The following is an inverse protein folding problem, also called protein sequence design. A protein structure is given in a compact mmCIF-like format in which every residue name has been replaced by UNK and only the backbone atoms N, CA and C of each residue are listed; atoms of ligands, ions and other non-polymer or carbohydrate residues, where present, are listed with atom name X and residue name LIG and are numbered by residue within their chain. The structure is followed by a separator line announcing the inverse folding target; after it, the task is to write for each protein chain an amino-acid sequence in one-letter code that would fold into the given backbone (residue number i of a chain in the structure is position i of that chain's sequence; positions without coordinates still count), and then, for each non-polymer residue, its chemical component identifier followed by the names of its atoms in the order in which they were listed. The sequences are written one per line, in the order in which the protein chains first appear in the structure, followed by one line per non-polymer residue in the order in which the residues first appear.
data_IF_412258784138
#
_entry.id   IF_412258784138
#
_cell.length_a   1.000
_cell.length_b   1.000
_cell.length_c   1.000
_cell.angle_alpha   90.00
_cell.angle_beta   90.00
_cell.angle_gamma   90.00
#
_symmetry.space_group_name_H-M   'P 1'
#
loop_
_entity.id
_entity.type
_entity.pdbx_description
1 polymer ?
#
# COMPACT_ATOMS: atom_id res chain seq x y z
N UNK A 1 28.18 30.94 -41.51
CA UNK A 1 28.24 29.46 -41.83
C UNK A 1 28.64 28.99 -40.06
N UNK A 2 27.86 27.83 -39.72
CA UNK A 2 27.74 26.80 -39.44
C UNK A 2 29.38 26.22 -39.15
N UNK A 3 29.68 25.70 -38.71
CA UNK A 3 29.44 24.54 -37.84
C UNK A 3 30.36 24.07 -36.56
N UNK A 4 30.68 23.63 -35.29
CA UNK A 4 29.32 23.08 -34.70
C UNK A 4 30.09 23.50 -32.86
N UNK A 5 29.14 23.55 -32.40
CA UNK A 5 29.07 22.75 -30.28
C UNK A 5 28.01 22.67 -30.26
N UNK A 6 27.29 21.41 -30.03
CA UNK A 6 26.50 20.89 -29.30
C UNK A 6 26.62 19.01 -29.53
N UNK A 7 27.42 18.81 -28.39
CA UNK A 7 27.69 17.07 -28.36
C UNK A 7 27.68 17.36 -26.87
N UNK A 8 27.38 17.61 -26.02
CA UNK A 8 27.92 17.64 -24.48
C UNK A 8 26.72 17.79 -23.28
N UNK A 9 25.20 17.89 -23.65
CA UNK A 9 23.79 18.35 -23.22
C UNK A 9 22.73 17.08 -23.83
N UNK A 10 23.43 15.71 -24.32
CA UNK A 10 22.47 14.98 -24.44
C UNK A 10 22.20 13.11 -23.59
N UNK A 11 23.22 13.70 -22.10
CA UNK A 11 23.56 12.58 -21.94
C UNK A 11 22.50 12.50 -20.18
N UNK A 12 21.53 13.26 -19.73
CA UNK A 12 21.79 13.66 -18.66
C UNK A 12 19.86 13.20 -18.24
N UNK A 13 19.51 13.12 -19.42
CA UNK A 13 17.55 13.20 -19.51
C UNK A 13 16.75 11.42 -19.53
N UNK A 14 17.91 10.63 -18.79
CA UNK A 14 17.23 9.28 -19.61
C UNK A 14 17.39 8.29 -18.57
N UNK A 15 17.43 8.76 -16.89
CA UNK A 15 17.33 8.01 -16.06
C UNK A 15 16.09 7.89 -14.71
N UNK A 16 15.12 9.43 -15.07
CA UNK A 16 13.73 9.01 -14.74
C UNK A 16 13.17 8.53 -15.35
N UNK A 17 12.16 7.55 -14.91
CA UNK A 17 11.16 6.89 -15.08
C UNK A 17 11.19 5.36 -15.71
N UNK A 18 11.66 4.74 -14.64
CA UNK A 18 11.40 3.12 -14.24
C UNK A 18 10.94 3.02 -12.97
N UNK A 19 10.43 3.87 -12.42
CA UNK A 19 9.95 3.91 -11.19
C UNK A 19 8.43 2.34 -11.42
N UNK A 20 8.46 1.82 -11.89
CA UNK A 20 7.13 0.73 -11.16
C UNK A 20 7.16 0.75 -9.93
N UNK A 21 6.16 1.35 -9.65
CA UNK A 21 5.39 1.10 -8.48
C UNK A 21 4.73 -0.38 -8.15
N UNK A 22 6.01 -0.68 -7.56
CA UNK A 22 5.32 -2.26 -6.90
C UNK A 22 4.57 -2.39 -6.10
N UNK A 23 3.58 -3.24 -6.24
CA UNK A 23 2.49 -3.26 -5.73
C UNK A 23 2.88 -3.69 -4.09
N UNK A 24 2.44 -3.76 -3.22
CA UNK A 24 2.97 -4.24 -1.45
C UNK A 24 2.83 -5.77 -1.70
N UNK A 25 3.78 -5.94 -0.91
CA UNK A 25 3.89 -7.56 -0.60
C UNK A 25 2.60 -8.33 -0.10
N UNK A 26 1.59 -7.52 0.24
CA UNK A 26 -0.03 -7.56 1.07
C UNK A 26 -0.47 -8.00 -0.13
N UNK A 27 -0.41 -7.13 -1.55
CA UNK A 27 -1.22 -7.50 -2.49
C UNK A 27 -1.12 -8.34 -3.87
N UNK A 28 0.21 -9.15 -3.24
CA UNK A 28 0.63 -10.42 -4.20
C UNK A 28 0.50 -11.65 -3.48
N UNK A 29 -0.06 -11.33 -2.31
CA UNK A 29 -0.44 -12.38 -1.12
C UNK A 29 -1.28 -13.86 -2.22
N UNK A 30 -1.27 -14.75 -2.15
CA UNK A 30 -2.67 -15.87 -2.13
C UNK A 30 -3.51 -16.09 -1.10
N UNK A 31 -4.66 -16.63 -1.24
CA UNK A 31 -5.40 -16.30 -0.57
C UNK A 31 -5.18 -17.23 0.97
N UNK A 32 -4.65 -17.97 1.00
CA UNK A 32 -4.42 -18.38 2.09
C UNK A 32 -3.24 -17.77 3.16
N UNK A 33 -1.97 -17.19 2.55
CA UNK A 33 -0.93 -16.20 3.10
C UNK A 33 -1.98 -15.00 3.55
N UNK A 34 -3.10 -14.10 2.63
CA UNK A 34 -3.64 -13.12 3.18
C UNK A 34 -4.62 -13.72 4.23
N UNK A 35 -5.37 -14.71 4.69
CA UNK A 35 -6.40 -15.06 6.03
C UNK A 35 -4.75 -14.86 6.98
N UNK A 36 -3.98 -15.77 6.60
CA UNK A 36 -3.26 -15.66 8.01
C UNK A 36 -2.73 -14.73 8.42
N UNK A 37 -2.49 -13.56 7.21
CA UNK A 37 -2.08 -11.90 7.81
C UNK A 37 -2.96 -11.63 8.46
N UNK A 38 -4.48 -11.61 7.94
CA UNK A 38 -5.47 -11.14 8.56
C UNK A 38 -5.51 -11.74 9.94
N UNK A 39 -5.35 -12.67 10.33
CA UNK A 39 -5.72 -13.03 11.47
C UNK A 39 -4.41 -12.70 12.47
N UNK A 40 -3.39 -12.54 12.02
CA UNK A 40 -2.38 -11.95 12.33
C UNK A 40 -2.43 -10.30 13.07
N UNK A 41 -2.80 -9.72 11.83
CA UNK A 41 -3.13 -8.41 12.14
C UNK A 41 -4.46 -7.88 12.78
N UNK A 42 -5.61 -8.34 13.04
CA UNK A 42 -6.84 -8.65 14.12
C UNK A 42 -6.43 -8.87 15.38
N UNK A 43 -5.36 -10.04 15.71
CA UNK A 43 -4.61 -10.26 16.96
C UNK A 43 -3.83 -9.02 17.35
N UNK A 44 -2.78 -8.38 16.55
CA UNK A 44 -2.26 -7.66 16.45
C UNK A 44 -2.44 -5.86 16.71
N UNK A 45 -3.45 -5.58 16.44
CA UNK A 45 -4.16 -4.11 16.45
C UNK A 45 -5.32 -3.97 17.66
N UNK A 46 -4.45 -2.73 18.32
CA UNK A 46 -5.57 -2.53 19.31
C UNK A 46 -6.90 -2.21 18.95
N UNK A 47 -8.07 -2.17 19.48
CA UNK A 47 -9.27 -1.16 19.41
C UNK A 47 -9.25 -0.35 18.58
N UNK A 48 -8.23 0.85 19.02
CA UNK A 48 -8.19 1.97 17.93
C UNK A 48 -7.94 1.29 16.55
N UNK A 49 -7.44 1.37 16.07
CA UNK A 49 -6.70 0.50 14.87
C UNK A 49 -7.48 -0.14 13.87
N UNK A 50 -8.01 -1.11 15.00
CA UNK A 50 -9.24 -2.05 14.19
C UNK A 50 -10.24 -1.24 14.16
N UNK A 51 -10.33 -0.14 14.64
CA UNK A 51 -11.79 1.14 14.23
C UNK A 51 -11.91 1.30 13.10
N UNK A 52 -10.79 2.17 12.95
CA UNK A 52 -9.86 2.73 11.12
C UNK A 52 -9.78 1.70 10.13
N UNK A 53 -9.50 0.50 10.88
CA UNK A 53 -9.23 -0.11 9.37
C UNK A 53 -10.84 -1.14 9.18
N UNK A 54 -11.79 -1.21 10.12
CA UNK A 54 -13.22 -1.35 9.81
C UNK A 54 -13.73 -0.12 9.19
N UNK A 55 -13.38 1.12 9.67
CA UNK A 55 -13.92 1.92 8.71
C UNK A 55 -13.90 2.10 7.24
N UNK A 56 -12.34 1.92 7.21
CA UNK A 56 -11.76 1.48 5.63
C UNK A 56 -12.63 0.61 5.04
N UNK A 57 -12.70 -0.45 5.37
CA UNK A 57 -13.68 -1.57 4.68
C UNK A 57 -15.44 -0.82 4.81
N UNK A 58 -15.94 0.03 5.04
CA UNK A 58 -17.16 0.33 5.30
C UNK A 58 -16.75 1.46 4.12
N UNK A 59 -15.96 2.06 3.57
CA UNK A 59 -16.07 2.69 2.72
C UNK A 59 -15.71 2.23 1.54
N UNK A 60 -14.79 1.00 1.57
CA UNK A 60 -14.80 0.32 0.37
C UNK A 60 -15.69 -0.50 -0.09
N UNK A 61 -16.83 0.01 0.78
CA UNK A 61 -18.24 -1.42 0.46
C UNK A 61 -17.77 -2.58 0.98
N UNK A 62 -16.97 -2.94 1.97
CA UNK A 62 -16.58 -4.41 2.64
C UNK A 62 -17.06 -4.52 3.74
N UNK A 63 -17.90 -3.45 4.87
CA UNK A 63 -17.69 -4.01 5.79
C UNK A 63 -16.64 -4.44 6.80
N UNK A 64 -16.79 -5.14 7.12
CA UNK A 64 -15.55 -5.50 8.49
C UNK A 64 -14.83 -7.06 7.77
N UNK A 65 -15.38 -7.05 6.41
CA UNK A 65 -14.46 -8.12 5.22
C UNK A 65 -13.07 -7.16 5.14
N UNK A 66 -11.86 -8.03 5.88
CA UNK A 66 -10.61 -7.60 5.30
C UNK A 66 -9.70 -7.82 4.10
N UNK A 67 -10.43 -9.08 3.79
CA UNK A 67 -10.33 -9.63 2.32
C UNK A 67 -11.09 -9.22 1.41
N UNK A 68 -12.13 -8.67 1.32
CA UNK A 68 -12.62 -7.72 0.45
C UNK A 68 -11.55 -5.94 0.27
N UNK A 69 -11.16 -5.82 1.73
CA UNK A 69 -10.65 -4.86 1.84
C UNK A 69 -9.58 -4.76 1.24
N UNK A 70 -8.69 -5.64 1.74
CA UNK A 70 -7.11 -5.71 0.85
C UNK A 70 -7.22 -6.22 -0.26
N UNK A 71 -8.45 -6.54 -1.41
CA UNK A 71 -8.31 -7.07 -2.60
C UNK A 71 -9.06 -5.96 -2.88
N UNK A 72 -9.88 -5.22 -2.40
CA UNK A 72 -10.09 -3.66 -3.03
C UNK A 72 -9.21 -2.77 -3.29
N UNK A 73 -8.20 -2.43 -1.54
CA UNK A 73 -7.16 -1.40 -2.17
C UNK A 73 -5.82 -1.85 -3.17
N UNK A 74 -6.09 -3.09 -3.14
CA UNK A 74 -4.85 -3.45 -4.22
C UNK A 74 -5.47 -3.40 -5.50
N UNK A 75 -6.70 -3.65 -5.87
CA UNK A 75 -7.09 -3.59 -7.46
C UNK A 75 -6.90 -1.61 -7.88
N UNK A 76 -8.15 -1.19 -6.80
CA UNK A 76 -8.49 0.13 -6.57
C UNK A 76 -7.58 1.30 -6.58
N UNK A 77 -6.89 0.81 -5.82
CA UNK A 77 -5.84 1.98 -4.84
C UNK A 77 -4.57 1.68 -4.97
N UNK A 78 -3.89 0.31 -5.82
CA UNK A 78 -2.68 0.22 -6.02
C UNK A 78 -1.89 -0.46 -4.88
N UNK A 79 -2.75 -0.12 -3.77
CA UNK A 79 -2.31 -0.59 -1.94
C UNK A 79 -2.01 0.33 -1.23
N UNK A 80 -2.44 1.90 -1.92
CA UNK A 80 -1.48 2.95 -1.20
C UNK A 80 -2.40 3.03 0.02
N UNK A 81 -2.00 2.65 1.16
CA UNK A 81 -2.70 3.22 2.34
C UNK A 81 -3.04 4.50 2.43
N UNK A 82 -2.28 5.37 2.12
CA UNK A 82 -2.47 7.28 1.86
C UNK A 82 -3.68 7.35 1.11
N UNK A 83 -4.03 6.40 -0.14
CA UNK A 83 -5.42 6.80 -0.36
C UNK A 83 -6.42 5.95 0.04
N UNK A 84 -6.61 4.69 0.36
CA UNK A 84 -7.46 3.90 0.98
C UNK A 84 -7.75 4.36 2.19
N UNK A 85 -6.76 5.41 2.93
CA UNK A 85 -7.36 5.92 4.21
C UNK A 85 -7.74 7.20 4.35
N UNK A 86 -7.47 7.68 3.27
CA UNK A 86 -8.16 9.24 3.19
C UNK A 86 -9.26 9.57 3.65
N UNK A 87 -9.01 10.52 4.58
CA UNK A 87 -9.88 11.10 5.82
C UNK A 87 -10.47 9.88 7.36
N UNK A 88 -9.77 8.88 7.07
CA UNK A 88 -10.03 8.19 8.27
C UNK A 88 -8.90 7.60 9.05
N UNK A 89 -7.46 7.86 8.29
CA UNK A 89 -6.09 7.42 8.83
C UNK A 89 -5.74 8.97 8.67
N UNK A 90 -5.31 9.41 10.25
CA UNK A 90 -4.28 10.47 10.20
C UNK A 90 -2.69 10.85 9.61
N UNK A 91 -1.93 11.27 9.44
CA UNK A 91 -0.39 11.20 8.90
C UNK A 91 0.01 9.72 9.82
N UNK A 92 0.36 10.33 10.79
CA UNK A 92 0.56 9.72 12.19
C UNK A 92 0.24 8.07 12.36
N UNK A 93 -0.35 7.74 11.69
CA UNK A 93 -1.59 6.57 11.37
C UNK A 93 -1.50 5.29 10.42
N UNK A 94 -0.70 5.80 9.07
CA UNK A 94 -0.15 5.26 8.33
C UNK A 94 1.02 4.45 8.43
N UNK A 95 2.00 5.37 9.39
CA UNK A 95 3.29 4.32 9.23
C UNK A 95 2.85 3.25 10.80
N UNK A 96 1.89 2.95 11.57
CA UNK A 96 1.43 2.34 12.47
C UNK A 96 0.72 1.23 11.52
N UNK A 97 0.09 1.74 10.84
CA UNK A 97 -0.68 0.43 9.83
C UNK A 97 0.53 -0.21 9.08
N UNK A 98 0.85 0.49 8.78
CA UNK A 98 2.54 0.09 7.68
C UNK A 98 3.27 -0.94 8.69
N UNK A 99 3.51 -0.78 9.82
CA UNK A 99 4.42 -1.37 11.08
C UNK A 99 3.84 -2.84 11.19
N UNK A 100 2.16 -2.83 11.56
CA UNK A 100 1.54 -4.10 12.05
C UNK A 100 1.47 -4.76 10.96
N UNK A 101 1.42 -4.38 9.63
CA UNK A 101 0.94 -5.54 8.38
C UNK A 101 2.56 -5.88 7.96
N UNK A 102 3.54 -5.37 7.76
CA UNK A 102 5.08 -5.46 8.10
C UNK A 102 5.34 -6.63 9.04
N UNK A 103 4.67 -6.29 10.10
CA UNK A 103 5.31 -7.20 11.40
C UNK A 103 4.47 -8.53 10.72
N UNK A 104 3.49 -8.61 10.51
CA UNK A 104 2.84 -10.16 10.21
C UNK A 104 3.01 -10.49 8.94
N UNK A 105 3.52 -9.52 7.75
CA UNK A 105 3.86 -10.34 7.05
C UNK A 105 5.63 -11.03 6.49
N UNK A 106 6.01 -10.80 7.49
CA UNK A 106 7.98 -11.29 8.23
C UNK A 106 7.62 -12.01 9.13
N UNK A 107 6.28 -12.73 9.30
CA UNK A 107 5.74 -13.82 9.91
C UNK A 107 6.31 -15.21 8.94
N UNK A 108 5.89 -15.03 7.43
CA UNK A 108 5.54 -15.37 6.61
C UNK A 108 6.25 -15.47 5.65
#
# INVERSE_FOLDING_TARGET
MKTFSCFLLVAFLCIDWAQSTELPRTCKLDDNARKVLIACVKETSGNEMMTKINAIGKTLNCGEDMECGIKKACTEFQGSLEKVGKGILQEEDVPKVRQIFNACLDKH
#
